data_IF_272511213936
#
_entry.id   IF_272511213936
#
_cell.length_a   1.000
_cell.length_b   1.000
_cell.length_c   1.000
_cell.angle_alpha   90.00
_cell.angle_beta   90.00
_cell.angle_gamma   90.00
#
_symmetry.space_group_name_H-M   'P 1'
#
loop_
_entity.id
_entity.type
_entity.pdbx_description
1 polymer ?
#
# COMPACT_ATOMS: atom_id res chain seq x y z
N UNK A 1 -7.62 4.97 -13.62
CA UNK A 1 -6.24 5.43 -13.08
C UNK A 1 -5.88 6.71 -12.32
N UNK A 2 -5.90 7.51 -11.69
CA UNK A 2 -5.63 8.70 -11.91
C UNK A 2 -4.53 9.64 -12.79
N UNK A 3 -3.87 8.90 -12.97
CA UNK A 3 -3.08 9.97 -13.96
C UNK A 3 -2.11 10.17 -13.04
N UNK A 4 -1.78 10.15 -12.08
CA UNK A 4 -0.60 10.68 -10.82
C UNK A 4 0.07 9.50 -10.46
N UNK A 5 1.06 9.52 -9.86
CA UNK A 5 1.95 8.15 -9.54
C UNK A 5 1.82 8.40 -8.10
N UNK A 6 2.32 6.81 -7.58
CA UNK A 6 1.55 6.61 -5.75
C UNK A 6 2.30 7.54 -4.97
N UNK A 7 3.42 8.06 -5.27
CA UNK A 7 4.27 8.94 -4.83
C UNK A 7 3.39 10.38 -4.28
N UNK A 8 3.08 10.91 -5.57
CA UNK A 8 2.17 11.98 -5.62
C UNK A 8 1.01 12.06 -4.51
N UNK A 9 0.39 11.00 -5.20
CA UNK A 9 -0.90 10.63 -4.05
C UNK A 9 -1.20 10.82 -2.55
N UNK A 10 0.19 9.98 -2.13
CA UNK A 10 0.46 10.14 -0.30
C UNK A 10 1.34 11.40 0.05
N UNK A 11 1.99 11.90 -0.60
CA UNK A 11 2.36 13.61 -0.55
C UNK A 11 1.07 14.41 -0.40
N UNK A 12 0.06 14.09 -1.27
CA UNK A 12 -1.15 15.09 -1.25
C UNK A 12 -1.86 14.94 -0.25
N UNK A 13 -1.98 13.72 0.45
CA UNK A 13 -3.03 12.78 1.77
C UNK A 13 -2.16 12.85 2.67
N UNK A 14 -1.25 12.78 3.02
CA UNK A 14 0.43 12.59 4.16
C UNK A 14 0.41 14.42 4.79
N UNK A 15 0.31 15.04 3.51
CA UNK A 15 1.28 16.73 3.75
C UNK A 15 0.29 17.79 3.70
N UNK A 16 -0.54 17.88 2.26
CA UNK A 16 -1.19 18.82 1.89
C UNK A 16 -2.63 18.91 1.93
N UNK A 17 -3.36 17.47 2.39
CA UNK A 17 -4.77 17.82 2.84
C UNK A 17 -4.88 18.08 4.49
N UNK A 18 -3.96 17.94 5.53
CA UNK A 18 -4.00 18.42 6.86
C UNK A 18 -4.02 20.18 6.61
N UNK A 19 -3.55 20.86 5.89
CA UNK A 19 -3.92 21.96 5.83
C UNK A 19 -4.77 22.63 4.85
N UNK A 20 -5.25 21.64 3.82
CA UNK A 20 -6.21 22.22 3.05
C UNK A 20 -7.85 21.29 3.53
N UNK A 21 -7.90 20.28 4.40
CA UNK A 21 -9.21 20.07 5.02
C UNK A 21 -8.57 19.32 6.12
N UNK A 22 -8.82 20.37 7.21
CA UNK A 22 -7.86 18.97 8.65
C UNK A 22 -9.20 18.26 9.22
N UNK A 23 -10.33 18.13 9.13
CA UNK A 23 -11.62 17.50 9.39
C UNK A 23 -11.50 15.94 8.14
N UNK A 24 -10.92 16.27 7.17
CA UNK A 24 -11.08 15.10 6.46
C UNK A 24 -9.48 14.04 6.68
N UNK A 25 -8.69 14.98 6.91
CA UNK A 25 -7.45 14.57 7.03
C UNK A 25 -7.46 13.54 8.40
N UNK A 26 -8.53 13.73 9.28
CA UNK A 26 -8.44 12.81 10.25
C UNK A 26 -9.07 11.82 9.65
N UNK A 27 -10.05 11.63 9.35
CA UNK A 27 -10.46 9.96 8.97
C UNK A 27 -9.27 9.78 8.13
N UNK A 28 -8.91 10.14 6.66
CA UNK A 28 -7.68 9.60 6.03
C UNK A 28 -6.50 9.09 6.60
N UNK A 29 -6.79 9.64 8.09
CA UNK A 29 -5.04 9.17 8.72
C UNK A 29 -5.58 8.10 9.93
N UNK A 30 -6.89 7.35 10.05
CA UNK A 30 -7.43 6.47 10.54
C UNK A 30 -6.96 5.43 9.63
N UNK A 31 -7.15 5.36 8.01
CA UNK A 31 -7.49 4.67 7.33
C UNK A 31 -6.03 4.30 6.86
N UNK A 32 -4.77 5.37 7.09
CA UNK A 32 -3.26 5.42 7.06
C UNK A 32 -2.87 4.23 7.87
N UNK A 33 -3.10 4.65 9.43
CA UNK A 33 -2.91 3.94 10.53
C UNK A 33 -3.30 2.88 10.19
N UNK A 34 -4.40 2.19 10.43
CA UNK A 34 -4.79 0.75 9.71
C UNK A 34 -3.72 0.37 8.68
N UNK A 35 -3.68 0.78 7.89
CA UNK A 35 -3.12 0.13 6.56
C UNK A 35 -1.55 0.42 7.09
N UNK A 36 -1.17 1.04 8.26
CA UNK A 36 0.68 0.68 8.45
C UNK A 36 0.58 -0.51 9.18
N UNK A 37 -0.85 -0.26 10.19
CA UNK A 37 -0.56 -1.93 11.06
C UNK A 37 -0.57 -3.00 10.23
N UNK A 38 -1.33 -3.36 9.34
CA UNK A 38 -1.39 -4.67 8.63
C UNK A 38 -0.32 -4.34 7.51
N UNK A 39 0.54 -3.51 7.16
CA UNK A 39 2.03 -3.87 6.53
C UNK A 39 2.62 -4.76 6.28
N UNK A 40 3.00 -5.42 7.76
CA UNK A 40 3.85 -6.35 7.69
C UNK A 40 3.36 -7.66 7.29
N UNK A 41 1.84 -7.96 7.88
CA UNK A 41 1.93 -9.05 7.29
C UNK A 41 1.05 -9.16 5.98
N UNK A 42 1.17 -8.32 5.41
CA UNK A 42 1.23 -8.17 3.77
C UNK A 42 1.47 -8.07 3.17
N UNK A 43 3.39 -7.44 3.55
CA UNK A 43 4.52 -7.69 3.16
C UNK A 43 5.17 -9.49 3.47
N UNK A 44 4.94 -9.87 4.63
CA UNK A 44 4.96 -11.57 4.82
C UNK A 44 4.36 -12.52 3.89
N UNK A 45 2.81 -12.37 3.35
CA UNK A 45 2.00 -12.63 2.86
C UNK A 45 2.42 -12.59 1.39
N UNK A 46 3.19 -11.61 0.63
CA UNK A 46 3.57 -11.13 -0.24
C UNK A 46 5.25 -11.75 -0.87
N UNK A 47 5.71 -12.05 0.12
CA UNK A 47 7.07 -12.97 0.29
C UNK A 47 6.76 -14.36 -0.10
N UNK A 48 5.75 -15.03 0.96
CA UNK A 48 5.43 -16.36 0.87
C UNK A 48 5.09 -16.53 -0.93
N UNK A 49 3.77 -15.68 -1.76
CA UNK A 49 3.60 -15.82 -2.75
C UNK A 49 4.28 -15.95 -3.75
N UNK A 50 5.38 -14.85 -3.52
CA UNK A 50 6.78 -14.45 -4.88
C UNK A 50 7.02 -16.31 -5.17
N UNK A 51 7.75 -16.69 -3.80
CA UNK A 51 8.28 -18.29 -3.42
C UNK A 51 7.45 -19.57 -4.15
N UNK A 52 6.10 -18.87 -3.48
CA UNK A 52 5.14 -20.27 -4.20
C UNK A 52 5.51 -20.08 -5.96
N UNK A 53 5.34 -18.72 -6.34
CA UNK A 53 4.94 -18.25 -7.83
C UNK A 53 6.02 -19.14 -8.43
N UNK A 54 7.04 -18.28 -8.20
CA UNK A 54 8.51 -19.01 -8.72
C UNK A 54 8.18 -20.83 -8.77
N UNK A 55 8.05 -21.28 -7.40
CA UNK A 55 8.47 -22.81 -7.58
C UNK A 55 7.49 -23.39 -8.68
N UNK A 56 5.71 -22.20 -8.61
CA UNK A 56 4.90 -23.12 -9.74
C UNK A 56 5.50 -23.20 -11.12
N UNK A 57 6.52 -21.99 -11.57
CA UNK A 57 6.82 -21.84 -12.79
C UNK A 57 8.12 -22.52 -13.22
N UNK A 58 8.77 -22.99 -12.02
CA UNK A 58 9.67 -23.67 -12.37
C UNK A 58 9.25 -25.23 -12.22
N UNK A 59 8.08 -25.63 -11.55
CA UNK A 59 8.17 -27.15 -11.72
C UNK A 59 7.11 -27.13 -13.73
N UNK A 60 6.41 -25.91 -13.85
CA UNK A 60 5.64 -25.79 -15.39
C UNK A 60 6.92 -26.16 -16.71
N UNK A 61 7.70 -25.33 -15.87
CA UNK A 61 9.17 -25.35 -16.96
C UNK A 61 9.92 -26.40 -17.15
N UNK A 62 9.89 -27.56 -16.30
CA UNK A 62 10.47 -28.95 -16.58
C UNK A 62 9.34 -29.94 -17.22
#
# INVERSE_FOLDING_TARGET
KFGVSKSTVHKDVSQRLKVLNPALYREVRQVLDLNKSERHIRGGMATKNKYLKEKQVKATNK
#
